data_IF_780781795132
#
_entry.id   IF_780781795132
#
_cell.length_a   1.000
_cell.length_b   1.000
_cell.length_c   1.000
_cell.angle_alpha   90.00
_cell.angle_beta   90.00
_cell.angle_gamma   90.00
#
_symmetry.space_group_name_H-M   'P 1'
#
loop_
_entity.id
_entity.type
_entity.pdbx_description
1 polymer ?
#
# COMPACT_ATOMS: atom_id res chain seq x y z
N UNK A 1 -4.09 16.45 -12.17
CA UNK A 1 -4.67 15.24 -11.85
C UNK A 1 -4.45 13.83 -12.88
N UNK A 2 -3.65 12.88 -12.16
CA UNK A 2 -3.47 12.19 -13.22
C UNK A 2 -5.14 11.73 -13.47
N UNK A 3 -5.23 11.00 -15.07
CA UNK A 3 -6.64 10.36 -15.39
C UNK A 3 -6.62 8.75 -15.19
N UNK A 4 -7.47 8.56 -14.21
CA UNK A 4 -7.68 7.16 -13.45
C UNK A 4 -8.60 6.59 -14.50
N UNK A 5 -7.95 5.73 -15.35
CA UNK A 5 -8.82 5.08 -16.20
C UNK A 5 -9.74 4.09 -15.72
N UNK A 6 -9.72 3.56 -14.33
CA UNK A 6 -9.98 1.73 -13.50
C UNK A 6 -8.94 0.95 -13.77
N UNK A 7 -9.53 0.09 -13.37
CA UNK A 7 -9.10 -1.71 -14.07
C UNK A 7 -9.26 -1.82 -15.15
N UNK A 8 -8.72 -2.93 -16.11
CA UNK A 8 -9.03 -3.61 -17.58
C UNK A 8 -10.31 -4.65 -17.65
N UNK A 9 -10.95 -4.85 -16.28
CA UNK A 9 -12.17 -5.68 -16.00
C UNK A 9 -13.03 -4.17 -15.79
N UNK A 10 -12.97 -3.70 -15.55
CA UNK A 10 -13.93 -1.84 -15.43
C UNK A 10 -14.07 -1.61 -17.11
N UNK A 11 -12.94 -1.34 -17.88
CA UNK A 11 -12.84 -0.85 -19.29
C UNK A 11 -14.06 -2.54 -20.32
N UNK A 12 -13.81 -3.93 -19.71
CA UNK A 12 -14.56 -5.07 -20.58
C UNK A 12 -15.75 -5.13 -20.47
N UNK A 13 -15.78 -4.47 -19.12
CA UNK A 13 -17.47 -4.33 -18.80
C UNK A 13 -18.00 -2.92 -19.34
N UNK A 14 -17.58 -1.66 -19.04
CA UNK A 14 -18.01 -0.81 -19.75
C UNK A 14 -17.85 -0.64 -21.13
N UNK A 15 -17.52 -1.56 -22.19
CA UNK A 15 -16.98 -1.77 -23.26
C UNK A 15 -18.84 -2.57 -23.91
N UNK A 16 -19.34 -3.84 -22.77
CA UNK A 16 -20.75 -3.89 -22.87
C UNK A 16 -21.60 -2.80 -23.37
N UNK A 17 -21.27 -1.68 -22.54
CA UNK A 17 -22.53 -0.57 -23.01
C UNK A 17 -22.34 0.01 -24.24
N UNK A 18 -21.43 -0.80 -25.10
CA UNK A 18 -21.54 -0.02 -26.51
C UNK A 18 -21.78 -1.28 -27.28
N UNK A 19 -23.19 -1.90 -26.95
CA UNK A 19 -23.93 -2.82 -27.81
C UNK A 19 -25.03 -2.46 -28.68
N UNK A 20 -25.75 -2.85 -29.68
CA UNK A 20 -27.14 -2.49 -30.83
C UNK A 20 -28.24 -2.81 -29.64
N UNK A 21 -28.99 -1.19 -29.45
CA UNK A 21 -29.87 -1.40 -28.56
C UNK A 21 -31.52 -1.73 -29.60
N UNK A 22 -31.86 -2.62 -29.06
CA UNK A 22 -33.28 -3.30 -29.83
C UNK A 22 -34.50 -2.07 -29.90
N UNK A 23 -34.00 -1.55 -28.73
CA UNK A 23 -35.29 -0.03 -28.86
C UNK A 23 -34.69 0.91 -29.81
N UNK A 24 -33.24 1.27 -29.91
CA UNK A 24 -32.88 2.03 -31.26
C UNK A 24 -32.86 1.17 -32.71
N UNK A 25 -33.56 0.47 -33.42
CA UNK A 25 -33.55 -0.01 -34.53
C UNK A 25 -31.94 -0.94 -34.70
N UNK A 26 -31.51 -1.78 -33.33
CA UNK A 26 -29.90 -1.84 -33.36
C UNK A 26 -29.25 -0.76 -33.83
N UNK A 27 -29.33 0.56 -33.15
CA UNK A 27 -28.33 1.87 -33.02
C UNK A 27 -27.61 1.17 -31.70
N UNK A 28 -26.29 1.41 -31.94
CA UNK A 28 -25.39 2.08 -30.40
C UNK A 28 -25.73 3.46 -30.72
N UNK A 29 -26.19 3.83 -28.92
CA UNK A 29 -25.92 5.39 -28.49
C UNK A 29 -24.75 5.19 -27.58
N UNK A 30 -24.61 6.42 -27.37
CA UNK A 30 -23.35 7.18 -26.29
C UNK A 30 -23.97 7.18 -24.96
N UNK A 31 -23.53 6.17 -24.16
CA UNK A 31 -24.64 6.08 -22.71
C UNK A 31 -24.80 6.62 -21.90
N UNK A 32 -23.95 7.89 -21.67
CA UNK A 32 -23.73 8.86 -20.98
C UNK A 32 -23.83 10.04 -21.21
N UNK A 33 -24.46 11.38 -20.83
CA UNK A 33 -23.46 12.76 -20.63
C UNK A 33 -22.27 13.22 -20.25
N UNK A 34 -21.28 13.94 -21.08
CA UNK A 34 -20.33 14.19 -20.67
C UNK A 34 -20.64 15.49 -20.26
N UNK A 35 -19.82 15.14 -19.08
CA UNK A 35 -19.81 16.75 -18.10
C UNK A 35 -18.21 17.66 -18.52
N UNK A 36 -18.17 18.44 -18.58
CA UNK A 36 -17.02 19.24 -19.38
C UNK A 36 -16.92 20.47 -18.50
N UNK A 37 -15.87 21.42 -18.06
CA UNK A 37 -15.25 22.62 -17.98
C UNK A 37 -14.60 23.37 -18.59
N UNK A 38 -14.97 24.58 -18.75
CA UNK A 38 -13.98 25.58 -19.31
C UNK A 38 -13.73 26.96 -18.85
N UNK A 39 -13.04 27.26 -18.81
CA UNK A 39 -12.44 28.67 -18.11
C UNK A 39 -13.21 30.12 -18.52
N UNK A 40 -13.57 29.72 -19.82
CA UNK A 40 -14.11 30.86 -20.24
C UNK A 40 -15.16 30.55 -21.48
N UNK A 41 -16.27 30.92 -21.80
CA UNK A 41 -17.59 30.92 -22.47
C UNK A 41 -16.36 31.46 -23.98
N UNK A 42 -15.94 31.97 -24.30
CA UNK A 42 -14.82 32.36 -25.42
C UNK A 42 -14.42 31.16 -26.11
N UNK A 43 -13.64 29.98 -24.79
CA UNK A 43 -13.36 28.55 -25.24
C UNK A 43 -14.41 27.61 -25.74
N UNK A 44 -15.62 28.01 -25.55
CA UNK A 44 -17.04 27.04 -26.65
C UNK A 44 -17.08 27.96 -27.96
N UNK A 45 -17.11 29.46 -27.89
CA UNK A 45 -17.95 29.87 -28.45
C UNK A 45 -17.14 30.11 -30.18
N UNK A 46 -15.54 30.50 -29.97
CA UNK A 46 -14.18 29.97 -31.08
C UNK A 46 -14.35 29.36 -31.89
N UNK A 47 -14.76 28.40 -32.19
CA UNK A 47 -14.80 27.51 -33.24
C UNK A 47 -15.94 26.02 -32.99
N UNK A 48 -15.99 25.70 -34.39
CA UNK A 48 -17.00 24.23 -33.96
C UNK A 48 -16.31 22.86 -33.46
N UNK A 49 -14.98 23.04 -32.99
CA UNK A 49 -14.82 22.42 -31.87
C UNK A 49 -13.59 22.90 -30.97
N UNK A 50 -13.95 22.78 -29.93
CA UNK A 50 -13.78 23.52 -28.94
C UNK A 50 -12.09 22.63 -27.81
N UNK A 51 -11.50 22.93 -28.36
CA UNK A 51 -10.03 22.11 -27.91
C UNK A 51 -9.49 22.38 -26.14
N UNK A 52 -10.26 23.06 -25.92
CA UNK A 52 -9.70 23.35 -24.39
C UNK A 52 -10.62 22.91 -23.05
N UNK A 53 -12.09 22.00 -23.54
CA UNK A 53 -13.11 21.79 -22.74
C UNK A 53 -11.84 20.48 -21.73
N UNK A 54 -12.53 20.63 -20.44
CA UNK A 54 -11.56 19.73 -19.27
C UNK A 54 -12.82 18.96 -19.70
N UNK A 55 -13.14 17.35 -19.31
CA UNK A 55 -13.18 16.12 -18.90
C UNK A 55 -13.76 16.30 -17.59
N UNK A 56 -14.73 16.12 -16.57
CA UNK A 56 -14.67 16.34 -15.27
C UNK A 56 -15.10 14.67 -14.13
N UNK A 57 -16.08 13.86 -15.59
CA UNK A 57 -15.93 12.66 -15.07
C UNK A 57 -15.74 11.75 -16.29
N UNK A 58 -16.57 10.37 -16.21
CA UNK A 58 -16.93 9.25 -16.74
C UNK A 58 -15.45 8.88 -18.32
N UNK A 59 -14.03 9.12 -17.64
CA UNK A 59 -13.40 9.17 -18.84
C UNK A 59 -13.00 7.59 -19.69
N UNK A 60 -13.71 6.43 -18.08
CA UNK A 60 -13.54 5.55 -18.97
C UNK A 60 -14.59 4.79 -19.55
N UNK A 61 -15.52 5.78 -19.80
CA UNK A 61 -16.77 5.29 -20.95
C UNK A 61 -16.52 5.72 -22.42
N UNK A 62 -14.85 6.95 -22.24
CA UNK A 62 -14.53 7.36 -23.77
C UNK A 62 -13.71 6.45 -23.87
N UNK A 63 -12.83 5.62 -22.96
CA UNK A 63 -11.80 4.92 -23.37
C UNK A 63 -12.46 3.35 -23.67
N UNK A 64 -13.89 2.94 -23.21
CA UNK A 64 -14.41 2.12 -23.32
C UNK A 64 -14.46 2.05 -25.30
N UNK A 65 -15.93 3.40 -25.44
CA UNK A 65 -15.83 3.43 -26.57
C UNK A 65 -14.75 3.40 -27.57
N UNK A 66 -13.33 3.66 -27.29
CA UNK A 66 -12.05 3.78 -28.04
C UNK A 66 -12.00 1.92 -27.97
N UNK A 67 -11.85 1.51 -26.84
CA UNK A 67 -11.82 0.20 -27.20
C UNK A 67 -12.59 -0.92 -27.53
N UNK A 68 -13.54 -0.57 -27.78
CA UNK A 68 -14.91 -0.74 -29.12
C UNK A 68 -14.51 -0.86 -30.11
N UNK A 69 -14.40 0.04 -30.52
CA UNK A 69 -13.60 0.88 -31.89
C UNK A 69 -12.11 -0.19 -32.23
N UNK A 70 -11.18 0.08 -31.38
CA UNK A 70 -9.93 -1.04 -31.70
C UNK A 70 -10.56 -2.34 -32.05
N UNK A 71 -11.15 -3.12 -31.14
CA UNK A 71 -11.36 -4.44 -31.61
C UNK A 71 -12.37 -4.79 -32.66
N UNK A 72 -13.45 -3.70 -33.23
CA UNK A 72 -14.04 -3.93 -34.29
C UNK A 72 -12.99 -3.83 -35.84
N UNK A 73 -12.16 -3.08 -35.19
CA UNK A 73 -11.17 -2.88 -36.34
C UNK A 73 -10.37 -4.01 -36.29
N UNK A 74 -9.53 -4.31 -35.15
CA UNK A 74 -9.07 -5.62 -35.40
C UNK A 74 -10.10 -6.59 -36.12
N UNK A 75 -11.13 -7.23 -35.67
CA UNK A 75 -12.01 -7.58 -36.10
C UNK A 75 -12.35 -7.34 -37.93
N UNK A 76 -12.41 -6.86 -38.62
CA UNK A 76 -12.48 -6.44 -39.69
C UNK A 76 -13.92 -6.01 -39.60
N UNK A 77 -14.47 -5.61 -38.81
CA UNK A 77 -16.13 -5.66 -38.80
C UNK A 77 -16.40 -4.00 -39.14
N UNK A 78 -16.78 -3.82 -40.28
CA UNK A 78 -16.90 -2.60 -40.61
C UNK A 78 -18.50 -1.99 -40.39
N UNK A 79 -19.43 -2.69 -40.47
CA UNK A 79 -20.45 -2.80 -39.70
C UNK A 79 -20.48 -2.04 -38.53
N UNK A 80 -19.86 -2.54 -37.52
CA UNK A 80 -20.00 -2.45 -36.14
C UNK A 80 -18.93 -0.94 -35.87
N UNK A 81 -17.81 -0.79 -36.87
CA UNK A 81 -17.40 0.13 -36.79
C UNK A 81 -17.80 1.51 -37.50
N UNK A 82 -18.91 1.24 -38.29
CA UNK A 82 -20.37 2.20 -38.60
C UNK A 82 -20.84 2.94 -37.45
N UNK A 83 -21.49 1.85 -36.82
CA UNK A 83 -22.44 1.59 -35.97
C UNK A 83 -21.59 2.76 -34.24
N UNK A 84 -20.35 2.00 -34.44
CA UNK A 84 -19.61 2.55 -33.22
C UNK A 84 -19.13 4.53 -33.38
N UNK A 85 -18.93 4.54 -34.79
CA UNK A 85 -18.66 5.92 -35.66
C UNK A 85 -20.19 6.95 -35.25
N UNK A 86 -21.61 6.09 -35.63
CA UNK A 86 -22.46 7.05 -35.40
C UNK A 86 -22.65 7.15 -33.71
N UNK A 87 -22.49 6.32 -33.02
CA UNK A 87 -22.71 6.18 -31.87
C UNK A 87 -22.04 7.80 -31.08
N UNK A 88 -20.58 7.98 -31.91
CA UNK A 88 -19.90 9.19 -31.31
C UNK A 88 -21.18 10.57 -31.07
N UNK A 89 -21.49 10.59 -32.50
CA UNK A 89 -22.56 11.55 -33.03
C UNK A 89 -23.51 11.90 -31.80
N UNK A 90 -23.80 11.03 -31.56
CA UNK A 90 -24.79 10.81 -30.05
C UNK A 90 -24.21 11.25 -28.73
N UNK A 91 -23.89 11.50 -29.04
CA UNK A 91 -22.82 11.92 -27.39
C UNK A 91 -23.40 13.37 -27.39
N UNK A 92 -23.67 13.84 -25.86
CA UNK A 92 -24.39 15.20 -25.21
C UNK A 92 -22.98 15.38 -24.47
N UNK A 93 -23.08 16.84 -24.54
CA UNK A 93 -21.50 16.81 -24.17
C UNK A 93 -22.75 18.79 -22.76
N UNK A 94 -22.18 18.56 -21.83
CA UNK A 94 -22.43 19.83 -20.78
C UNK A 94 -21.33 20.11 -20.41
N UNK A 95 -21.74 21.37 -20.72
CA UNK A 95 -20.29 22.38 -20.60
C UNK A 95 -20.74 23.70 -19.50
N UNK A 96 -19.97 23.51 -18.43
CA UNK A 96 -19.66 24.38 -17.69
C UNK A 96 -18.93 25.35 -17.10
N UNK A 97 -19.50 26.73 -16.93
CA UNK A 97 -18.08 27.50 -15.88
C UNK A 97 -17.16 27.27 -15.23
N UNK A 98 -15.89 26.96 -15.12
CA UNK A 98 -15.39 26.76 -14.03
C UNK A 98 -14.84 28.35 -13.28
N UNK A 99 -15.81 27.82 -11.90
CA UNK A 99 -15.98 29.62 -11.41
C UNK A 99 -14.99 28.95 -9.94
N UNK A 100 -15.19 27.59 -9.75
CA UNK A 100 -14.65 27.47 -8.07
C UNK A 100 -14.03 25.78 -8.48
N UNK A 101 -12.87 25.41 -7.95
CA UNK A 101 -12.78 23.96 -7.79
C UNK A 101 -13.94 23.27 -7.35
N UNK A 102 -14.40 23.40 -6.00
CA UNK A 102 -15.59 22.94 -5.14
C UNK A 102 -16.50 22.70 -6.13
N UNK A 103 -17.14 23.80 -6.82
CA UNK A 103 -18.09 23.59 -7.60
C UNK A 103 -17.77 22.28 -9.04
N UNK A 104 -16.43 22.87 -9.97
CA UNK A 104 -16.39 21.72 -10.28
C UNK A 104 -16.45 20.45 -10.41
N UNK A 105 -15.63 20.00 -8.63
CA UNK A 105 -15.65 18.94 -8.10
C UNK A 105 -17.13 17.83 -7.76
N UNK A 106 -17.91 19.38 -7.65
CA UNK A 106 -19.14 18.70 -6.96
C UNK A 106 -20.13 18.32 -8.48
N UNK A 107 -19.85 18.96 -9.28
CA UNK A 107 -20.62 18.46 -11.23
C UNK A 107 -20.00 17.23 -11.36
N UNK A 108 -18.41 16.73 -10.96
CA UNK A 108 -18.36 15.85 -11.18
C UNK A 108 -18.82 14.61 -10.39
N UNK A 109 -19.06 14.52 -8.88
CA UNK A 109 -19.51 14.00 -8.19
C UNK A 109 -20.91 13.45 -8.57
N UNK A 110 -21.65 14.84 -9.16
CA UNK A 110 -23.09 14.41 -9.46
C UNK A 110 -23.28 13.93 -10.85
N UNK A 111 -22.07 13.86 -11.70
CA UNK A 111 -22.11 13.23 -13.02
C UNK A 111 -22.54 11.89 -12.68
N UNK A 112 -21.17 11.39 -11.56
CA UNK A 112 -20.74 10.05 -11.65
C UNK A 112 -21.50 8.93 -10.81
N UNK A 113 -22.40 9.76 -9.95
CA UNK A 113 -23.99 9.41 -9.27
C UNK A 113 -25.16 9.07 -10.30
N UNK A 114 -25.28 10.41 -11.35
CA UNK A 114 -26.59 10.44 -11.89
C UNK A 114 -25.89 8.90 -12.90
N UNK A 115 -24.80 8.42 -13.64
CA UNK A 115 -25.00 7.93 -14.21
C UNK A 115 -24.47 6.07 -13.95
N UNK A 116 -24.26 6.54 -12.40
CA UNK A 116 -23.95 4.81 -11.63
C UNK A 116 -25.09 4.12 -11.41
N UNK A 117 -26.39 4.44 -12.12
CA UNK A 117 -27.44 3.30 -12.52
C UNK A 117 -27.37 2.76 -14.20
N UNK A 118 -26.97 3.25 -14.67
CA UNK A 118 -26.66 3.14 -16.40
C UNK A 118 -25.36 2.31 -16.73
N UNK A 119 -24.33 2.65 -15.36
CA UNK A 119 -22.60 2.30 -15.51
C UNK A 119 -22.32 1.51 -14.40
N UNK A 120 -23.06 0.84 -13.33
CA UNK A 120 -23.07 0.99 -11.51
C UNK A 120 -21.37 0.12 -11.74
N UNK A 121 -21.41 -1.17 -12.51
CA UNK A 121 -20.03 -1.69 -12.38
C UNK A 121 -18.88 -0.58 -13.17
N UNK A 122 -19.35 0.29 -13.92
CA UNK A 122 -18.50 0.86 -15.07
C UNK A 122 -18.00 2.26 -14.54
N UNK A 123 -18.12 3.14 -13.21
CA UNK A 123 -18.33 4.13 -12.69
C UNK A 123 -16.68 4.06 -12.12
N UNK A 124 -16.10 4.80 -12.65
CA UNK A 124 -14.49 5.08 -12.31
C UNK A 124 -14.37 5.42 -10.86
N UNK A 125 -15.44 6.50 -10.58
CA UNK A 125 -14.89 6.65 -8.83
C UNK A 125 -15.27 5.67 -7.37
N UNK A 126 -13.55 4.91 -7.62
CA UNK A 126 -13.50 4.34 -6.29
C UNK A 126 -13.11 5.59 -5.02
N UNK A 127 -13.14 5.01 -4.02
CA UNK A 127 -13.27 5.83 -2.53
C UNK A 127 -12.15 6.43 -2.58
N UNK A 128 -10.97 6.45 -3.40
CA UNK A 128 -10.14 7.44 -3.15
C UNK A 128 -9.50 8.64 -4.11
N UNK A 129 -10.69 8.56 -5.44
CA UNK A 129 -11.36 9.70 -5.79
C UNK A 129 -12.11 10.42 -5.53
N UNK A 130 -13.50 9.90 -5.11
CA UNK A 130 -14.41 10.36 -4.14
C UNK A 130 -13.83 11.29 -2.75
N UNK A 131 -12.66 10.89 -2.35
CA UNK A 131 -12.18 11.45 -1.09
C UNK A 131 -11.49 12.51 -1.46
N UNK A 132 -11.08 12.27 -2.38
CA UNK A 132 -9.89 13.33 -3.29
C UNK A 132 -10.96 15.01 -3.00
N UNK A 133 -12.00 14.30 -4.31
CA UNK A 133 -13.24 15.69 -4.68
C UNK A 133 -13.78 16.14 -3.49
N UNK A 134 -14.53 15.05 -2.49
CA UNK A 134 -15.16 15.92 -1.23
C UNK A 134 -13.82 16.65 -0.45
N UNK A 135 -12.51 16.36 -0.60
CA UNK A 135 -11.58 17.11 0.29
C UNK A 135 -11.56 18.20 0.08
N UNK A 136 -11.65 18.80 -1.81
CA UNK A 136 -11.82 19.75 -2.12
C UNK A 136 -13.10 20.89 -1.96
N UNK A 137 -14.54 20.01 -1.87
CA UNK A 137 -15.41 20.87 -1.87
C UNK A 137 -15.64 21.16 0.04
N UNK A 138 -15.17 20.60 0.53
CA UNK A 138 -15.20 21.09 2.08
C UNK A 138 -14.00 22.04 2.60
N UNK A 139 -13.01 22.30 1.69
CA UNK A 139 -12.19 23.29 2.05
C UNK A 139 -12.63 24.66 1.74
N UNK A 140 -14.13 24.58 0.77
CA UNK A 140 -15.01 25.98 0.71
C UNK A 140 -16.12 26.38 1.71
N UNK A 141 -15.53 25.13 2.74
CA UNK A 141 -16.51 25.21 4.40
C UNK A 141 -15.86 25.04 5.07
N UNK A 142 -14.44 26.39 6.01
CA UNK A 142 -13.76 25.75 7.12
C UNK A 142 -14.81 25.76 8.02
N UNK A 143 -14.87 24.64 8.84
CA UNK A 143 -15.34 24.24 10.12
C UNK A 143 -15.75 23.16 10.93
N UNK A 144 -16.14 22.63 12.01
CA UNK A 144 -16.12 21.53 12.58
C UNK A 144 -17.11 20.68 11.70
N UNK A 145 -17.00 19.24 11.72
CA UNK A 145 -17.47 18.26 11.24
C UNK A 145 -18.84 18.51 11.13
N UNK A 146 -20.11 18.86 11.71
CA UNK A 146 -21.21 18.97 11.69
C UNK A 146 -21.36 20.22 10.32
N UNK A 147 -20.91 21.58 10.45
CA UNK A 147 -21.24 22.43 9.34
C UNK A 147 -20.41 22.02 7.84
N UNK A 148 -19.55 21.04 7.88
CA UNK A 148 -19.07 20.39 6.86
C UNK A 148 -20.31 19.41 6.22
N UNK A 149 -20.99 18.63 7.08
CA UNK A 149 -22.15 17.82 7.06
C UNK A 149 -23.26 18.55 6.14
N UNK A 150 -23.64 19.48 7.06
CA UNK A 150 -24.48 20.83 6.54
C UNK A 150 -24.70 21.26 5.70
N UNK A 151 -23.45 21.46 5.15
CA UNK A 151 -22.78 22.08 3.51
C UNK A 151 -22.91 20.76 2.39
N UNK A 152 -22.39 19.74 2.93
CA UNK A 152 -22.61 18.59 2.01
C UNK A 152 -23.79 18.30 1.44
N UNK A 153 -24.68 18.21 2.41
CA UNK A 153 -26.23 17.75 2.31
C UNK A 153 -26.94 19.08 1.49
N UNK A 154 -26.60 20.28 2.04
CA UNK A 154 -27.27 21.55 1.28
C UNK A 154 -26.93 21.57 -0.20
N UNK A 155 -25.87 21.28 -0.48
CA UNK A 155 -25.04 20.87 -2.09
C UNK A 155 -25.28 19.64 -2.73
N UNK A 156 -26.36 19.03 -2.36
CA UNK A 156 -26.70 17.38 -2.92
C UNK A 156 -25.45 16.78 -2.98
N UNK A 157 -24.45 16.58 -2.31
CA UNK A 157 -23.81 15.71 -2.45
C UNK A 157 -23.73 14.17 -2.07
N UNK A 158 -23.79 13.04 -2.96
CA UNK A 158 -23.59 12.00 -2.47
C UNK A 158 -22.33 10.87 -2.94
N UNK A 159 -22.64 9.89 -2.21
CA UNK A 159 -21.84 8.57 -2.93
C UNK A 159 -22.22 7.53 -2.40
N UNK A 160 -22.53 6.90 -3.61
CA UNK A 160 -23.42 5.78 -4.18
C UNK A 160 -24.52 5.57 -3.36
N UNK A 161 -25.22 6.76 -3.97
CA UNK A 161 -27.03 7.64 -3.92
C UNK A 161 -27.13 7.49 -2.38
N UNK A 162 -26.12 7.39 -1.32
CA UNK A 162 -26.30 8.23 -0.28
C UNK A 162 -25.79 9.54 0.21
N UNK A 163 -26.52 10.13 1.22
CA UNK A 163 -25.67 11.07 1.87
C UNK A 163 -24.81 10.73 2.35
N UNK A 164 -23.88 11.77 2.43
CA UNK A 164 -22.33 11.78 3.67
C UNK A 164 -22.89 11.66 5.20
N UNK A 165 -22.48 10.76 5.40
CA UNK A 165 -22.38 10.39 6.67
C UNK A 165 -21.53 10.63 7.42
N UNK A 166 -20.88 11.13 8.67
CA UNK A 166 -19.78 11.48 9.50
C UNK A 166 -19.25 10.86 9.15
N UNK A 167 -18.70 9.04 9.26
CA UNK A 167 -18.23 8.03 9.29
C UNK A 167 -17.58 8.11 7.77
N UNK A 168 -18.24 8.14 6.63
CA UNK A 168 -17.99 8.35 5.85
C UNK A 168 -16.70 9.59 5.33
N UNK A 169 -17.08 10.66 5.79
CA UNK A 169 -16.78 12.21 5.50
C UNK A 169 -15.05 12.29 6.16
N UNK A 170 -15.01 11.44 7.83
CA UNK A 170 -13.75 11.49 7.96
C UNK A 170 -13.50 10.43 7.78
N UNK A 171 -13.45 9.55 7.43
CA UNK A 171 -12.77 8.48 6.57
C UNK A 171 -12.14 8.79 5.58
N UNK A 172 -13.18 9.20 4.67
CA UNK A 172 -12.29 10.02 3.10
C UNK A 172 -11.18 10.80 3.41
N UNK A 173 -12.05 12.28 4.49
CA UNK A 173 -10.62 13.29 4.98
C UNK A 173 -9.20 12.15 5.45
N UNK A 174 -9.34 11.36 6.53
CA UNK A 174 -8.18 11.03 6.49
C UNK A 174 -7.52 10.14 5.47
N UNK A 175 -8.60 9.67 4.61
CA UNK A 175 -7.20 8.96 3.59
C UNK A 175 -6.73 9.76 2.61
N UNK A 176 -7.42 11.21 2.49
CA UNK A 176 -6.89 12.09 1.23
C UNK A 176 -5.15 12.43 2.23
N UNK A 177 -5.11 13.05 3.50
CA UNK A 177 -4.36 12.60 4.26
C UNK A 177 -3.16 11.83 4.11
N UNK A 178 -3.58 10.50 4.31
CA UNK A 178 -2.67 9.62 4.37
C UNK A 178 -1.97 9.11 3.52
N UNK A 179 -2.88 9.02 2.20
CA UNK A 179 -2.35 8.32 1.10
C UNK A 179 -1.53 8.80 -0.04
N UNK A 180 0.05 9.01 0.33
CA UNK A 180 0.66 9.60 -0.70
C UNK A 180 0.61 9.03 -2.03
N UNK A 181 1.56 9.52 -3.14
CA UNK A 181 0.97 9.18 -4.77
C UNK A 181 1.57 7.73 -4.50
N UNK A 182 2.74 6.79 -4.37
CA UNK A 182 2.93 5.87 -4.33
C UNK A 182 2.16 4.58 -3.69
N UNK A 183 1.28 5.12 -1.97
CA UNK A 183 -0.04 4.28 -1.59
C UNK A 183 -1.14 4.49 -3.06
N UNK A 184 -1.59 5.48 -3.38
CA UNK A 184 -1.84 5.77 -4.51
C UNK A 184 -1.95 5.27 -5.65
N UNK A 185 -0.81 4.89 -6.19
CA UNK A 185 -0.21 3.88 -7.68
C UNK A 185 -0.51 2.40 -6.84
N UNK A 186 -0.20 1.78 -5.69
CA UNK A 186 -0.33 0.40 -5.24
C UNK A 186 -1.97 0.37 -5.25
N UNK A 187 -2.58 0.98 -5.14
CA UNK A 187 -3.88 1.09 -4.74
C UNK A 187 -5.04 0.85 -6.41
N UNK A 188 -4.09 1.42 -7.29
CA UNK A 188 -4.61 1.72 -8.68
C UNK A 188 -4.09 -0.03 -9.24
N UNK A 189 -2.88 -0.67 -8.97
CA UNK A 189 -2.30 -1.47 -8.79
C UNK A 189 -3.22 -2.78 -8.49
N UNK A 190 -3.43 -2.64 -7.35
CA UNK A 190 -4.38 -3.47 -6.62
C UNK A 190 -6.04 -3.47 -7.16
N UNK A 191 -6.39 -2.55 -7.63
CA UNK A 191 -7.47 -2.48 -8.25
C UNK A 191 -7.78 -2.40 -9.63
N UNK A 192 -6.56 -2.75 -10.46
CA UNK A 192 -6.90 -2.96 -11.77
C UNK A 192 -6.28 -4.48 -11.91
N UNK A 193 -5.56 -5.15 -11.16
CA UNK A 193 -5.00 -6.89 -11.16
C UNK A 193 -6.49 -7.46 -10.23
N UNK A 194 -6.68 -6.68 -8.85
CA UNK A 194 -7.90 -7.75 -8.31
C UNK A 194 -9.37 -7.55 -7.93
N UNK A 195 -9.13 -6.10 -8.61
CA UNK A 195 -10.72 -4.97 -8.26
C UNK A 195 -11.21 -4.72 -7.34
N UNK A 196 -12.08 -3.97 -7.36
CA UNK A 196 -12.35 -2.60 -5.99
C UNK A 196 -12.87 -3.33 -4.92
N UNK A 197 -13.56 -4.50 -5.03
CA UNK A 197 -13.83 -5.59 -3.70
C UNK A 197 -13.04 -5.57 -2.51
N UNK A 198 -11.80 -5.88 -3.20
CA UNK A 198 -10.34 -5.66 -2.27
C UNK A 198 -10.12 -4.71 -1.45
N UNK A 199 -10.34 -3.63 -1.93
CA UNK A 199 -10.17 -2.00 -0.84
C UNK A 199 -10.55 -1.18 -1.05
N UNK A 200 -11.05 -0.97 -2.31
CA UNK A 200 -11.01 0.64 -2.48
C UNK A 200 -12.97 0.87 -2.78
N UNK A 201 -13.20 -0.17 -2.26
CA UNK A 201 -14.93 -0.49 -2.56
C UNK A 201 -15.58 0.93 -1.62
N UNK A 202 -15.15 0.50 -0.30
CA UNK A 202 -15.96 1.61 0.60
C UNK A 202 -14.68 2.72 1.47
N UNK A 203 -14.86 3.12 2.11
CA UNK A 203 -13.86 3.79 3.34
C UNK A 203 -13.32 3.34 4.25
N UNK A 204 -14.36 2.04 4.52
CA UNK A 204 -14.32 1.13 5.71
C UNK A 204 -12.75 0.41 5.97
N UNK A 205 -12.47 -0.06 4.66
CA UNK A 205 -11.24 -0.76 4.85
C UNK A 205 -9.99 -0.18 5.37
N UNK A 206 -9.33 1.24 4.29
CA UNK A 206 -8.49 2.05 4.17
C UNK A 206 -8.86 2.87 5.27
N UNK A 207 -9.86 3.04 6.19
CA UNK A 207 -9.45 4.01 7.12
C UNK A 207 -9.53 2.99 8.28
N UNK A 208 -9.90 2.04 8.68
CA UNK A 208 -9.50 1.10 9.71
C UNK A 208 -7.77 0.98 9.47
N UNK A 209 -7.43 0.56 8.32
CA UNK A 209 -6.36 -0.05 8.04
C UNK A 209 -5.16 1.34 8.74
N UNK A 210 -5.79 2.73 8.17
CA UNK A 210 -5.14 3.82 8.97
C UNK A 210 -5.30 3.85 10.34
N UNK A 211 -6.08 3.52 10.73
CA UNK A 211 -6.87 3.70 12.46
C UNK A 211 -5.58 2.43 13.07
N UNK A 212 -5.28 0.90 12.43
CA UNK A 212 -4.17 0.20 13.04
C UNK A 212 -3.25 1.38 12.56
N UNK A 213 -2.74 1.15 12.07
CA UNK A 213 -1.31 1.70 11.70
C UNK A 213 -0.82 3.01 12.97
N UNK A 214 -2.13 3.81 12.78
CA UNK A 214 -2.00 5.29 13.81
C UNK A 214 -1.70 4.68 15.40
N UNK A 215 -2.80 3.49 15.17
CA UNK A 215 -2.87 2.73 17.15
C UNK A 215 -0.98 2.42 16.96
N UNK A 216 -0.70 1.57 16.30
CA UNK A 216 0.67 0.44 16.31
C UNK A 216 1.95 1.05 16.11
N UNK A 217 1.83 1.44 14.83
CA UNK A 217 3.54 2.28 14.02
C UNK A 217 4.18 3.43 15.26
N UNK A 218 3.38 3.94 16.08
CA UNK A 218 3.15 5.32 16.84
C UNK A 218 3.43 4.46 18.23
N UNK A 219 3.63 3.30 18.43
CA UNK A 219 3.70 2.43 20.21
C UNK A 219 5.07 2.08 20.07
N UNK A 220 5.68 1.30 21.58
CA UNK A 220 6.76 1.05 21.89
C UNK A 220 7.65 0.02 21.06
N UNK A 221 6.68 -1.12 20.50
CA UNK A 221 6.93 -1.80 19.63
C UNK A 221 7.47 -1.54 18.19
N UNK A 222 7.53 -0.51 17.93
CA UNK A 222 8.34 0.10 16.65
C UNK A 222 9.67 0.87 17.58
N UNK A 223 10.54 0.85 17.57
CA UNK A 223 12.00 1.13 18.05
C UNK A 223 12.70 2.30 17.14
N UNK A 224 11.25 2.43 16.11
CA UNK A 224 11.59 4.31 15.47
C UNK A 224 9.94 4.71 14.93
N UNK A 225 9.42 5.74 15.55
CA UNK A 225 8.49 6.46 14.94
C UNK A 225 8.03 6.26 13.33
N UNK A 226 6.97 5.37 13.24
CA UNK A 226 7.08 5.51 11.58
C UNK A 226 5.62 6.16 11.20
N UNK A 227 5.79 7.33 10.82
CA UNK A 227 4.94 8.06 10.56
C UNK A 227 3.85 7.39 9.24
N UNK A 228 2.46 7.80 9.20
CA UNK A 228 1.16 7.13 9.46
C UNK A 228 1.42 6.94 7.71
N UNK A 229 1.87 7.63 6.96
CA UNK A 229 1.67 7.77 5.70
C UNK A 229 2.83 6.76 5.11
N UNK A 230 4.12 6.48 5.29
CA UNK A 230 4.68 5.52 5.55
C UNK A 230 4.52 4.46 5.86
N UNK A 231 3.85 3.97 6.97
CA UNK A 231 3.39 3.07 7.53
C UNK A 231 1.80 2.90 6.58
N UNK A 232 1.48 3.31 5.69
CA UNK A 232 0.27 2.99 4.86
C UNK A 232 0.75 2.57 3.61
N UNK A 233 2.39 2.73 3.31
CA UNK A 233 3.03 2.45 2.05
C UNK A 233 3.46 1.11 2.18
N UNK A 234 4.13 1.01 3.43
CA UNK A 234 4.52 -0.54 3.53
C UNK A 234 3.00 -1.80 4.04
N UNK A 235 2.25 -0.85 4.17
CA UNK A 235 0.96 -2.33 4.77
C UNK A 235 0.38 -2.45 3.52
N UNK A 236 0.32 -1.41 2.40
CA UNK A 236 -0.27 -1.72 1.00
C UNK A 236 0.78 -3.00 0.12
N UNK A 237 2.53 -2.28 0.50
CA UNK A 237 3.14 -3.01 -0.45
C UNK A 237 3.35 -4.67 -0.21
N UNK A 238 3.02 -4.82 1.48
CA UNK A 238 3.29 -5.88 1.98
C UNK A 238 1.48 -6.79 1.24
N UNK A 239 0.48 -5.79 1.30
CA UNK A 239 -0.50 -6.77 0.43
C UNK A 239 -0.52 -6.71 -1.13
N UNK A 240 0.32 -5.88 -1.94
CA UNK A 240 0.93 -6.81 -2.94
C UNK A 240 1.39 -7.74 -3.16
N UNK A 241 2.71 -7.61 -2.46
CA UNK A 241 3.46 -8.99 -2.42
C UNK A 241 2.62 -11.05 -1.86
N UNK A 242 2.10 -10.31 -1.25
CA UNK A 242 1.11 -11.27 -0.60
C UNK A 242 0.39 -11.94 -1.55
N UNK A 243 -0.45 -10.99 -2.32
CA UNK A 243 -1.63 -11.73 -3.08
C UNK A 243 -0.72 -11.66 -4.27
N UNK A 244 0.48 -11.13 -4.97
CA UNK A 244 1.57 -11.84 -6.03
C UNK A 244 2.14 -12.84 -5.68
N UNK A 245 2.28 -13.19 -4.43
CA UNK A 245 3.04 -14.32 -3.90
C UNK A 245 2.16 -15.87 -3.59
N UNK A 246 0.70 -15.79 -3.90
CA UNK A 246 0.30 -16.54 -3.48
C UNK A 246 -0.16 -17.14 -2.32
N UNK A 247 0.42 -16.42 -1.38
CA UNK A 247 0.16 -15.97 -0.07
C UNK A 247 -1.08 -15.43 0.51
N UNK A 248 -1.58 -14.92 -0.10
CA UNK A 248 -3.08 -14.30 -0.13
C UNK A 248 -4.06 -14.49 -1.31
N UNK A 249 -5.31 -15.10 -0.95
CA UNK A 249 -5.83 -15.25 -2.08
C UNK A 249 -7.58 -13.89 -2.06
N UNK A 250 -7.36 -13.29 -2.91
CA UNK A 250 -8.58 -12.27 -3.34
C UNK A 250 -9.44 -12.12 -2.56
N UNK A 251 -10.48 -13.09 -2.75
CA UNK A 251 -11.86 -13.51 -2.31
C UNK A 251 -11.53 -13.82 -0.73
N UNK A 252 -10.73 -13.96 -0.04
CA UNK A 252 -10.12 -14.29 1.29
C UNK A 252 -9.69 -12.63 2.04
N UNK A 253 -9.65 -11.79 1.33
CA UNK A 253 -9.12 -10.50 1.60
C UNK A 253 -10.52 -9.97 2.14
N UNK A 254 -11.59 -9.99 2.23
CA UNK A 254 -12.96 -9.28 3.41
C UNK A 254 -12.24 -8.71 4.17
N UNK A 255 -13.25 -7.33 4.48
CA UNK A 255 -13.39 -6.40 5.76
C UNK A 255 -12.91 -7.07 6.81
N UNK A 256 -13.58 -8.36 7.40
CA UNK A 256 -13.09 -8.53 8.77
C UNK A 256 -11.93 -8.92 8.83
N UNK A 257 -11.44 -9.90 7.85
CA UNK A 257 -9.63 -10.85 7.12
C UNK A 257 -9.10 -9.74 7.32
N UNK A 258 -9.47 -8.86 6.48
CA UNK A 258 -8.20 -7.54 6.35
C UNK A 258 -7.74 -6.82 7.70
N UNK A 259 -8.76 -6.27 8.13
CA UNK A 259 -9.08 -5.19 9.62
C UNK A 259 -9.54 -5.90 10.63
N UNK A 260 -10.43 -6.94 10.93
CA UNK A 260 -11.09 -7.46 11.76
C UNK A 260 -12.24 -7.09 11.58
N UNK A 261 -13.03 -7.25 12.80
CA UNK A 261 -14.42 -7.49 13.01
C UNK A 261 -15.01 -5.88 13.60
N UNK A 262 -16.23 -5.63 13.10
CA UNK A 262 -16.96 -4.26 13.61
C UNK A 262 -17.12 -4.48 14.81
N UNK A 263 -17.18 -3.54 16.07
CA UNK A 263 -17.39 -3.64 17.22
C UNK A 263 -16.89 -4.21 18.16
N UNK A 264 -16.39 -5.40 17.80
CA UNK A 264 -15.83 -6.23 18.86
C UNK A 264 -14.92 -6.05 20.06
N UNK A 265 -15.01 -5.74 21.09
CA UNK A 265 -13.92 -5.52 22.11
C UNK A 265 -13.40 -6.60 22.34
N UNK A 266 -13.28 -7.45 21.43
CA UNK A 266 -12.09 -8.50 21.73
C UNK A 266 -11.45 -8.42 20.25
N UNK A 267 -10.07 -8.12 20.66
CA UNK A 267 -9.01 -7.92 19.65
C UNK A 267 -8.96 -9.62 18.31
N UNK A 268 -9.73 -9.15 17.75
CA UNK A 268 -9.38 -10.56 16.99
C UNK A 268 -7.78 -10.53 16.63
N UNK A 269 -7.13 -11.71 17.30
CA UNK A 269 -5.88 -11.90 16.44
C UNK A 269 -5.84 -12.53 15.35
N UNK A 270 -6.37 -12.94 14.43
CA UNK A 270 -6.42 -13.54 13.26
C UNK A 270 -6.69 -12.05 11.99
N UNK A 271 -6.82 -11.08 12.55
CA UNK A 271 -6.66 -9.65 11.19
C UNK A 271 -5.55 -9.01 10.58
N UNK A 272 -5.25 -9.74 9.38
CA UNK A 272 -4.02 -9.61 8.43
C UNK A 272 -3.72 -8.33 8.83
N UNK A 273 -3.90 -7.73 9.02
CA UNK A 273 -3.11 -5.62 9.43
C UNK A 273 -2.31 -5.87 10.22
N UNK A 274 -2.93 -6.12 11.37
CA UNK A 274 -2.28 -6.44 12.62
C UNK A 274 -0.57 -7.60 12.73
N UNK A 275 -0.94 -8.92 11.87
CA UNK A 275 -0.04 -9.41 11.36
C UNK A 275 0.92 -8.77 10.38
N UNK A 276 0.42 -8.47 9.82
CA UNK A 276 1.36 -7.11 8.76
C UNK A 276 2.35 -6.44 9.45
N UNK A 277 1.29 -5.71 10.19
CA UNK A 277 2.38 -4.32 11.40
C UNK A 277 3.07 -5.20 12.59
N UNK A 278 2.84 -6.33 12.67
CA UNK A 278 3.58 -6.96 13.46
C UNK A 278 5.02 -7.69 13.06
N UNK A 279 4.81 -8.02 11.92
CA UNK A 279 5.69 -8.20 10.84
C UNK A 279 6.72 -6.93 10.08
N UNK A 280 6.27 -6.14 10.18
CA UNK A 280 7.18 -4.83 9.67
C UNK A 280 8.12 -4.85 11.14
N UNK A 281 7.44 -4.47 12.43
CA UNK A 281 8.31 -4.43 14.05
C UNK A 281 9.40 -5.25 13.86
N UNK A 282 8.96 -6.70 13.50
CA UNK A 282 9.78 -7.67 13.82
C UNK A 282 10.71 -7.11 12.93
N UNK A 283 10.75 -7.17 12.04
CA UNK A 283 11.88 -6.86 10.32
C UNK A 283 12.59 -4.92 11.04
N UNK A 284 11.79 -4.47 11.60
CA UNK A 284 12.39 -3.07 11.89
C UNK A 284 13.62 -3.22 12.81
N UNK A 285 13.26 -4.69 13.80
CA UNK A 285 14.55 -4.73 15.13
C UNK A 285 14.99 -5.65 14.40
N UNK A 286 14.94 -6.59 13.41
CA UNK A 286 15.61 -7.05 13.08
C UNK A 286 17.16 -6.34 12.44
N UNK A 287 16.52 -5.37 11.52
CA UNK A 287 17.44 -4.18 11.10
C UNK A 287 18.21 -3.40 11.81
N UNK A 288 17.50 -2.79 13.32
CA UNK A 288 18.21 -2.24 14.15
C UNK A 288 19.39 -2.88 14.84
N UNK A 289 19.35 -4.40 14.97
CA UNK A 289 20.18 -5.09 15.84
C UNK A 289 21.24 -5.37 14.59
N UNK A 290 21.32 -5.41 13.65
CA UNK A 290 22.25 -6.00 12.75
C UNK A 290 23.20 -4.35 12.32
N UNK A 291 21.99 -3.30 12.48
CA UNK A 291 23.19 -2.01 12.14
C UNK A 291 23.95 -1.53 13.25
N UNK A 292 23.56 -2.42 14.50
CA UNK A 292 24.33 -2.77 15.81
C UNK A 292 25.55 -3.34 15.70
N UNK A 293 25.47 -4.46 15.18
CA UNK A 293 26.33 -5.39 15.52
C UNK A 293 27.85 -4.59 14.70
N UNK A 294 28.70 -5.37 14.67
CA UNK A 294 30.53 -4.77 14.50
C UNK A 294 30.41 -4.75 12.94
N UNK A 295 31.07 -3.48 12.46
CA UNK A 295 30.87 -3.80 10.90
C UNK A 295 31.82 -4.55 10.31
N UNK A 296 32.73 -5.56 11.13
CA UNK A 296 33.75 -6.87 11.03
C UNK A 296 32.84 -7.96 10.93
N UNK A 297 31.35 -7.79 11.69
CA UNK A 297 30.46 -8.91 11.46
C UNK A 297 29.15 -8.37 10.44
N UNK A 298 28.71 -7.25 10.78
CA UNK A 298 28.05 -7.09 9.57
C UNK A 298 28.35 -5.70 8.72
N UNK A 299 28.46 -5.82 7.50
CA UNK A 299 28.88 -4.96 6.65
C UNK A 299 28.09 -3.92 6.05
N UNK A 300 28.34 -3.04 5.34
CA UNK A 300 27.30 -1.97 5.02
C UNK A 300 26.56 -2.43 3.90
N UNK A 301 26.92 -3.17 3.15
CA UNK A 301 26.47 -4.24 2.23
C UNK A 301 25.42 -5.01 2.59
N UNK A 302 25.90 -5.79 3.83
CA UNK A 302 24.70 -6.38 4.37
C UNK A 302 23.54 -5.96 5.35
N UNK A 303 23.82 -4.62 6.13
CA UNK A 303 22.42 -3.85 6.46
C UNK A 303 22.25 -3.32 5.24
N UNK A 304 22.11 -3.19 4.20
CA UNK A 304 21.30 -2.93 2.57
C UNK A 304 20.54 -4.32 2.67
N UNK A 305 21.01 -4.97 2.71
CA UNK A 305 20.52 -6.62 1.85
C UNK A 305 19.15 -6.98 3.00
N UNK A 306 19.54 -6.42 4.08
CA UNK A 306 18.96 -6.43 5.46
C UNK A 306 17.22 -5.74 5.44
N UNK A 307 18.01 -4.56 5.00
CA UNK A 307 16.99 -3.36 5.22
C UNK A 307 15.81 -3.62 3.61
N UNK A 308 16.52 -4.32 3.09
CA UNK A 308 16.00 -4.71 1.19
C UNK A 308 14.78 -5.85 1.46
N UNK A 309 15.32 -7.17 2.20
CA UNK A 309 14.46 -8.33 2.96
C UNK A 309 13.26 -7.55 4.24
N UNK A 310 13.95 -6.91 4.50
CA UNK A 310 12.79 -6.02 5.95
C UNK A 310 11.95 -5.00 5.93
N UNK A 311 12.28 -4.30 4.08
CA UNK A 311 11.26 -3.19 3.99
C UNK A 311 10.95 -3.92 3.04
N UNK A 312 8.96 -3.84 3.15
CA UNK A 312 8.14 -4.68 1.39
C UNK A 312 8.27 -3.72 0.63
N UNK A 313 8.26 -2.42 0.29
CA UNK A 313 8.49 -1.64 -0.45
C UNK A 313 9.79 -1.18 -1.25
N UNK A 314 11.05 -1.42 -0.54
CA UNK A 314 12.26 -1.94 -1.53
C UNK A 314 12.08 -3.52 -2.15
N UNK A 315 11.85 -4.24 -1.25
CA UNK A 315 11.99 -5.93 -1.52
C UNK A 315 11.07 -5.93 -2.65
N UNK A 316 10.09 -5.26 -3.21
CA UNK A 316 9.08 -5.24 -4.31
C UNK A 316 9.68 -5.33 -5.24
N UNK A 317 10.72 -3.43 -5.12
CA UNK A 317 11.24 -3.26 -6.35
C UNK A 317 12.60 -3.49 -6.74
N UNK A 318 13.16 -5.06 -5.74
CA UNK A 318 14.09 -5.66 -6.23
C UNK A 318 13.70 -6.99 -7.05
N UNK A 319 12.56 -7.22 -6.71
CA UNK A 319 11.89 -8.11 -7.67
C UNK A 319 11.43 -7.73 -8.93
N UNK A 320 11.33 -6.67 -8.79
CA UNK A 320 10.73 -6.14 -10.18
C UNK A 320 11.40 -5.72 -11.04
N UNK A 321 12.84 -5.30 -10.32
CA UNK A 321 13.96 -5.00 -11.19
C UNK A 321 14.82 -6.86 -11.84
N UNK A 322 14.17 -7.43 -10.80
CA UNK A 322 15.03 -9.28 -11.04
C UNK A 322 14.04 -9.57 -12.17
N UNK A 323 12.90 -9.24 -12.36
CA UNK A 323 12.01 -9.98 -12.94
C UNK A 323 11.64 -9.11 -14.62
N UNK A 324 12.59 -7.48 -14.57
CA UNK A 324 13.02 -7.36 -16.01
C UNK A 324 14.59 -8.09 -16.58
N UNK A 325 15.25 -8.44 -15.44
CA UNK A 325 15.99 -9.47 -16.14
C UNK A 325 15.90 -11.15 -16.49
N UNK A 326 14.58 -11.30 -15.66
CA UNK A 326 14.34 -13.01 -16.11
C UNK A 326 13.68 -12.72 -17.19
N UNK A 327 12.56 -13.51 -17.79
CA UNK A 327 11.65 -13.85 -18.46
C UNK A 327 10.44 -12.99 -17.99
N UNK A 328 9.22 -12.23 -18.74
CA UNK A 328 8.37 -12.22 -18.15
C UNK A 328 7.46 -12.54 -17.77
N UNK A 329 7.15 -13.75 -17.95
CA UNK A 329 6.18 -15.17 -17.97
C UNK A 329 6.32 -15.87 -16.65
N UNK A 330 7.87 -15.29 -16.06
CA UNK A 330 8.43 -16.15 -14.61
C UNK A 330 7.04 -15.91 -13.49
N UNK A 331 6.80 -17.35 -13.16
CA UNK A 331 5.84 -16.64 -11.57
C UNK A 331 6.56 -15.60 -10.54
N UNK A 332 5.79 -15.11 -9.89
CA UNK A 332 6.39 -14.32 -8.86
C UNK A 332 6.87 -14.63 -7.95
N UNK A 333 6.94 -15.76 -7.39
CA UNK A 333 7.28 -16.64 -5.82
C UNK A 333 9.00 -17.38 -6.58
N UNK A 334 8.92 -17.74 -7.81
CA UNK A 334 10.46 -17.82 -9.03
C UNK A 334 11.10 -16.67 -8.82
N UNK A 335 10.60 -15.51 -9.31
CA UNK A 335 11.34 -14.21 -9.01
C UNK A 335 12.22 -14.11 -7.64
N UNK A 336 10.64 -13.87 -7.17
CA UNK A 336 11.68 -13.84 -5.44
C UNK A 336 12.24 -14.65 -5.36
N UNK A 337 12.31 -16.11 -5.17
CA UNK A 337 13.55 -17.09 -4.55
C UNK A 337 14.84 -16.69 -5.64
N UNK A 338 14.95 -16.37 -6.95
CA UNK A 338 15.94 -16.32 -7.44
C UNK A 338 16.24 -14.44 -7.16
N UNK A 339 15.77 -13.80 -6.67
CA UNK A 339 16.09 -12.73 -6.16
C UNK A 339 16.89 -12.46 -5.18
N UNK A 340 16.11 -13.43 -3.93
CA UNK A 340 16.82 -13.91 -2.77
C UNK A 340 18.38 -14.72 -2.77
N UNK A 341 18.29 -15.46 -3.84
CA UNK A 341 19.41 -16.15 -4.43
C UNK A 341 20.40 -15.17 -4.95
N UNK A 342 19.96 -13.85 -5.25
CA UNK A 342 21.02 -13.15 -6.43
C UNK A 342 21.75 -12.36 -4.79
N UNK A 343 20.54 -11.82 -4.19
CA UNK A 343 21.27 -11.36 -2.74
C UNK A 343 22.27 -12.19 -2.29
N UNK A 344 21.89 -13.30 -1.63
CA UNK A 344 22.76 -14.32 -0.81
C UNK A 344 24.22 -14.35 -2.04
N UNK A 345 24.06 -14.54 -2.59
CA UNK A 345 25.52 -14.47 -4.01
C UNK A 345 26.26 -13.35 -3.58
N UNK A 346 25.77 -11.84 -3.55
CA UNK A 346 25.97 -11.15 -3.50
C UNK A 346 26.80 -10.89 -1.99
N UNK A 347 26.06 -11.15 -1.11
CA UNK A 347 26.82 -11.00 0.30
C UNK A 347 27.78 -12.45 0.25
N UNK A 348 27.53 -13.80 0.03
CA UNK A 348 28.57 -14.68 0.08
C UNK A 348 29.96 -14.09 -0.66
N UNK A 349 29.68 -13.27 -1.64
CA UNK A 349 31.26 -13.02 -2.19
C UNK A 349 31.88 -11.52 -1.56
N UNK A 350 31.49 -11.87 -0.13
CA UNK A 350 32.56 -10.99 0.76
C UNK A 350 32.81 -11.86 1.98
N UNK A 351 33.89 -12.26 2.47
CA UNK A 351 34.15 -13.28 2.88
C UNK A 351 33.78 -13.35 4.72
N UNK A 352 33.38 -12.55 5.22
CA UNK A 352 32.34 -12.53 6.21
C UNK A 352 30.63 -13.20 6.45
N UNK A 353 30.65 -13.09 5.27
CA UNK A 353 28.79 -13.37 4.85
C UNK A 353 28.54 -15.07 5.41
N UNK A 354 29.44 -16.16 5.29
CA UNK A 354 28.62 -17.62 5.36
C UNK A 354 27.61 -17.04 7.09
N UNK A 355 28.39 -16.54 8.09
CA UNK A 355 27.58 -16.28 9.21
C UNK A 355 26.13 -15.62 9.35
N UNK A 356 26.29 -14.87 8.37
CA UNK A 356 24.92 -14.56 8.62
C UNK A 356 23.32 -14.74 7.59
N UNK A 357 23.52 -15.99 6.93
CA UNK A 357 22.74 -16.64 6.55
C UNK A 357 21.51 -17.19 6.84
N UNK A 358 21.18 -17.63 8.51
CA UNK A 358 20.24 -17.71 8.75
C UNK A 358 19.38 -16.59 9.22
N UNK A 359 20.16 -15.51 9.34
CA UNK A 359 19.54 -14.03 9.68
C UNK A 359 18.64 -13.86 8.24
N UNK A 360 19.63 -13.45 7.24
CA UNK A 360 19.19 -13.48 6.15
C UNK A 360 17.60 -13.91 5.55
N UNK A 361 17.40 -15.70 6.31
CA UNK A 361 16.97 -16.85 5.67
C UNK A 361 15.25 -16.21 6.42
N UNK A 362 15.91 -15.93 7.67
CA UNK A 362 14.92 -15.47 8.84
C UNK A 362 13.92 -14.55 8.43
N UNK A 363 14.63 -13.21 7.52
CA UNK A 363 14.19 -11.73 7.17
C UNK A 363 13.69 -12.24 5.83
N UNK A 364 14.15 -13.03 5.01
CA UNK A 364 13.13 -13.62 3.67
C UNK A 364 12.11 -14.61 4.22
N UNK A 365 11.85 -15.23 4.88
CA UNK A 365 10.81 -16.10 5.83
C UNK A 365 10.18 -14.96 6.58
N UNK A 366 10.04 -13.90 7.17
CA UNK A 366 9.41 -12.81 7.15
C UNK A 366 8.56 -12.18 6.18
N UNK A 367 9.08 -11.76 5.08
CA UNK A 367 8.73 -11.26 4.05
C UNK A 367 7.81 -12.37 2.91
N UNK A 368 8.01 -13.29 3.13
CA UNK A 368 7.78 -14.36 2.04
C UNK A 368 6.05 -14.83 2.86
N UNK A 369 6.11 -14.62 4.08
CA UNK A 369 4.83 -15.52 4.47
C UNK A 369 4.74 -16.16 5.45
N UNK A 370 5.93 -17.24 5.27
CA UNK A 370 6.11 -18.51 6.26
C UNK A 370 6.05 -18.54 7.52
N UNK A 371 6.19 -17.32 8.34
CA UNK A 371 5.53 -16.87 9.61
C UNK A 371 4.59 -16.34 9.88
N UNK A 372 3.57 -16.32 9.06
CA UNK A 372 2.30 -15.48 9.10
C UNK A 372 1.34 -16.22 10.48
N UNK A 373 1.73 -17.54 11.07
CA UNK A 373 0.73 -18.31 11.70
C UNK A 373 1.57 -17.96 13.52
N UNK A 374 2.85 -18.11 12.90
CA UNK A 374 3.37 -17.74 14.51
C UNK A 374 3.37 -16.25 14.67
N UNK A 375 3.57 -15.55 13.91
CA UNK A 375 3.36 -13.96 14.50
C UNK A 375 1.48 -13.42 14.31
N UNK A 376 0.78 -14.47 13.83
CA UNK A 376 -0.80 -13.92 14.64
C UNK A 376 -0.93 -14.74 15.90
N UNK A 377 -0.18 -15.81 16.29
CA UNK A 377 0.18 -15.95 17.83
C UNK A 377 0.46 -15.22 18.50
N UNK A 378 1.54 -14.75 18.17
CA UNK A 378 1.94 -13.63 18.79
C UNK A 378 1.55 -12.45 19.02
N UNK A 379 0.43 -12.08 18.00
CA UNK A 379 -1.14 -11.18 18.14
C UNK A 379 -1.94 -10.90 18.82
N UNK A 380 -1.98 -12.19 19.75
CA UNK A 380 -3.48 -12.33 20.56
C UNK A 380 -2.74 -12.02 21.86
N UNK A 381 -1.87 -11.55 22.06
CA UNK A 381 -0.96 -10.81 23.32
C UNK A 381 -1.15 -9.09 22.51
N UNK A 382 -2.05 -8.05 22.95
CA UNK A 382 -1.93 -7.43 22.93
C UNK A 382 -0.76 -6.48 22.51
N UNK A 383 -0.59 -6.00 21.07
CA UNK A 383 0.73 -5.66 20.27
C UNK A 383 2.45 -6.36 21.60
N UNK A 384 2.67 -7.77 20.89
CA UNK A 384 3.43 -7.98 21.97
C UNK A 384 5.05 -7.21 21.42
N UNK A 385 5.70 -6.67 22.39
CA UNK A 385 7.01 -6.17 22.54
C UNK A 385 7.81 -7.01 22.36
N UNK A 386 7.71 -7.91 21.31
CA UNK A 386 9.20 -9.03 20.78
C UNK A 386 10.23 -8.67 21.90
N UNK A 387 10.75 -7.64 22.28
CA UNK A 387 11.71 -6.95 23.09
C UNK A 387 11.10 -7.96 24.46
N UNK A 388 10.46 -7.61 25.09
CA UNK A 388 10.19 -7.60 25.97
C UNK A 388 10.00 -9.42 26.05
N UNK A 389 9.74 -10.00 25.39
CA UNK A 389 9.54 -11.39 25.10
C UNK A 389 10.87 -12.41 25.04
N UNK A 390 11.93 -11.97 24.38
CA UNK A 390 13.17 -12.33 24.02
C UNK A 390 13.77 -12.33 25.40
N UNK A 391 13.41 -11.12 26.30
CA UNK A 391 14.06 -10.44 27.55
C UNK A 391 13.91 -11.70 28.52
N UNK A 392 12.64 -12.18 28.53
CA UNK A 392 12.23 -12.81 29.60
C UNK A 392 12.18 -14.58 29.16
N UNK A 393 13.18 -14.79 28.56
CA UNK A 393 13.44 -16.34 27.68
C UNK A 393 12.33 -16.79 27.64
N UNK A 394 11.09 -15.99 27.84
CA UNK A 394 9.53 -16.74 27.04
C UNK A 394 9.85 -17.28 25.72
N UNK A 395 10.64 -18.29 25.25
CA UNK A 395 10.66 -18.66 23.84
C UNK A 395 8.85 -19.40 23.76
N UNK A 396 7.75 -19.00 23.79
CA UNK A 396 6.60 -19.58 23.83
C UNK A 396 6.37 -19.30 22.17
N UNK A 397 7.35 -18.54 21.31
CA UNK A 397 6.73 -18.25 19.78
C UNK A 397 7.96 -18.70 19.17
N UNK A 398 7.43 -19.40 17.77
CA UNK A 398 8.70 -19.93 17.19
C UNK A 398 9.31 -19.01 16.63
N UNK A 399 8.45 -17.84 16.14
CA UNK A 399 9.16 -16.96 15.28
C UNK A 399 10.16 -16.11 16.13
N UNK A 400 10.06 -15.72 17.54
CA UNK A 400 11.04 -15.32 18.30
C UNK A 400 12.24 -15.92 18.05
N UNK A 401 11.66 -17.74 18.88
CA UNK A 401 13.01 -18.38 18.85
C UNK A 401 13.92 -18.97 17.70
N UNK A 402 13.29 -18.33 16.26
CA UNK A 402 14.02 -18.79 15.22
C UNK A 402 15.40 -17.40 14.79
N UNK A 403 14.63 -16.19 15.41
CA UNK A 403 15.33 -14.89 15.12
C UNK A 403 16.39 -15.04 16.65
N UNK A 404 16.28 -15.57 17.62
CA UNK A 404 17.32 -15.77 18.64
C UNK A 404 18.59 -16.62 18.07
N UNK A 405 17.74 -17.77 17.17
CA UNK A 405 18.56 -19.34 17.18
C UNK A 405 19.65 -18.32 15.52
N UNK A 406 18.68 -17.63 15.02
CA UNK A 406 19.67 -17.08 14.11
C UNK A 406 20.82 -15.98 14.18
N UNK A 407 20.72 -15.06 15.17
CA UNK A 407 21.43 -14.49 16.28
C UNK A 407 22.34 -14.86 16.22
N UNK A 408 22.33 -16.22 17.78
CA UNK A 408 23.30 -16.53 18.26
C UNK A 408 23.86 -17.83 17.07
N UNK A 409 23.52 -18.13 15.98
CA UNK A 409 24.49 -19.07 14.83
C UNK A 409 24.98 -17.81 14.32
N UNK A 410 24.98 -16.22 14.18
CA UNK A 410 25.77 -15.19 13.74
C UNK A 410 26.83 -14.99 15.10
N UNK A 411 26.41 -15.05 16.00
CA UNK A 411 27.38 -14.76 17.07
C UNK A 411 28.68 -15.53 17.56
N UNK A 412 28.61 -16.89 17.26
CA UNK A 412 28.85 -18.29 17.88
C UNK A 412 29.99 -18.22 16.93
N UNK A 413 29.57 -18.08 15.84
CA UNK A 413 30.58 -17.85 14.18
C UNK A 413 31.70 -16.73 14.53
N UNK A 414 31.36 -15.93 15.05
CA UNK A 414 32.16 -14.57 15.13
C UNK A 414 33.04 -14.95 16.29
N UNK A 415 32.46 -15.88 17.45
CA UNK A 415 33.91 -16.14 18.76
C UNK A 415 34.70 -17.16 17.67
N UNK A 416 34.48 -18.02 16.76
CA UNK A 416 35.53 -18.88 16.11
C UNK A 416 36.79 -18.40 15.60
N UNK A 417 36.12 -17.18 15.10
CA UNK A 417 37.10 -16.27 13.78
C UNK A 417 37.93 -15.36 15.10
N UNK A 418 37.77 -15.21 16.02
CA UNK A 418 38.35 -14.14 17.03
C UNK A 418 39.33 -15.12 17.52
N UNK A 419 39.15 -16.29 17.48
CA UNK A 419 40.28 -17.30 17.85
C UNK A 419 41.23 -17.27 17.22
N UNK A 420 41.39 -16.91 16.29
CA UNK A 420 43.00 -16.69 14.76
C UNK A 420 43.12 -15.50 14.90
N UNK A 421 42.63 -14.47 15.56
CA UNK A 421 43.62 -13.17 15.54
C UNK A 421 42.91 -12.62 17.27
N UNK A 422 43.84 -12.20 17.62
CA UNK A 422 43.66 -11.82 19.13
C UNK A 422 43.02 -10.46 18.90
N UNK A 423 41.69 -10.66 19.14
CA UNK A 423 40.56 -9.04 20.01
C UNK A 423 39.52 -10.20 19.91
N UNK A 424 39.16 -10.20 21.42
CA UNK A 424 38.23 -10.94 21.94
C UNK A 424 37.36 -9.57 22.00
N UNK A 425 36.07 -9.80 21.25
CA UNK A 425 35.35 -8.98 21.13
C UNK A 425 33.86 -8.97 22.26
N UNK A 426 33.64 -8.29 23.13
CA UNK A 426 33.13 -8.18 24.07
C UNK A 426 31.72 -8.43 23.61
N UNK A 427 30.32 -9.61 24.01
CA UNK A 427 29.18 -9.89 23.89
C UNK A 427 28.53 -9.21 24.14
N UNK A 428 27.99 -8.63 23.55
CA UNK A 428 26.74 -7.89 24.03
C UNK A 428 25.66 -8.82 23.97
N UNK A 429 25.18 -8.93 25.16
CA UNK A 429 24.17 -9.13 25.74
C UNK A 429 22.74 -8.77 25.27
N UNK A 430 21.88 -10.02 25.14
CA UNK A 430 20.73 -9.61 24.39
C UNK A 430 19.86 -8.17 25.30
N UNK A 431 20.22 -8.46 26.70
CA UNK A 431 19.85 -7.28 27.30
C UNK A 431 20.22 -5.71 26.99
N UNK A 432 21.67 -5.61 26.74
CA UNK A 432 22.40 -4.51 26.16
C UNK A 432 21.61 -4.29 25.10
N UNK A 433 21.33 -5.13 23.95
CA UNK A 433 20.73 -4.87 22.42
C UNK A 433 19.42 -4.31 22.65
N UNK A 434 18.69 -4.97 23.90
CA UNK A 434 17.12 -5.07 23.61
C UNK A 434 17.09 -3.37 24.47
N UNK A 435 17.67 -3.28 25.35
CA UNK A 435 17.43 -1.48 26.52
C UNK A 435 17.52 -0.61 25.55
N UNK A 436 18.51 -0.67 24.40
CA UNK A 436 18.76 0.59 23.41
C UNK A 436 17.16 1.79 22.72
N UNK A 437 16.07 0.50 22.99
CA UNK A 437 15.10 1.34 22.67
C UNK A 437 14.51 2.05 23.61
N UNK A 438 14.78 1.74 25.08
CA UNK A 438 13.98 2.26 25.62
C UNK A 438 14.64 3.84 26.63
N UNK A 439 15.60 4.61 25.71
CA UNK A 439 16.35 5.71 26.35
C UNK A 439 15.93 6.84 25.16
N UNK A 440 15.24 7.38 25.50
CA UNK A 440 14.96 8.76 25.29
C UNK A 440 15.53 9.43 26.82
N UNK A 441 15.29 8.99 27.75
CA UNK A 441 15.87 9.79 29.37
C UNK A 441 16.28 8.33 30.07
N UNK A 442 17.97 8.71 29.72
CA UNK A 442 18.98 8.71 31.55
C UNK A 442 19.86 7.40 30.64
N UNK A 443 20.32 6.37 30.59
CA UNK A 443 21.35 5.66 30.31
C UNK A 443 21.98 4.89 29.28
N UNK A 444 21.92 5.47 28.58
CA UNK A 444 22.73 5.41 27.16
C UNK A 444 23.96 6.38 27.48
N UNK A 445 24.44 7.11 28.29
CA UNK A 445 25.62 7.59 28.73
C UNK A 445 26.31 6.76 29.39
N UNK A 446 25.63 5.29 30.22
CA UNK A 446 26.75 4.48 31.43
C UNK A 446 26.51 3.87 30.36
N UNK A 447 26.27 3.48 29.31
CA UNK A 447 26.64 2.12 28.52
C UNK A 447 27.88 2.84 27.29
N UNK A 448 27.57 3.93 27.48
CA UNK A 448 29.21 4.92 26.36
C UNK A 448 30.42 5.05 27.31
N UNK A 449 29.89 5.24 28.65
CA UNK A 449 30.91 5.23 29.72
C UNK A 449 31.16 4.20 29.91
N UNK A 450 31.03 2.76 30.01
CA UNK A 450 31.76 1.61 30.63
C UNK A 450 32.28 1.32 28.58
N UNK A 451 32.05 1.73 28.13
CA UNK A 451 32.35 0.91 26.44
C UNK A 451 34.06 2.30 26.29
N UNK A 452 33.60 3.39 26.80
CA UNK A 452 34.90 4.62 26.67
C UNK A 452 35.77 4.34 28.04
N UNK A 453 35.47 3.70 28.52
CA UNK A 453 36.39 3.21 30.12
C UNK A 453 37.43 1.90 29.53
N UNK A 454 36.91 1.10 28.71
CA UNK A 454 37.24 -0.32 28.29
C UNK A 454 38.21 -0.23 27.83
N UNK A 455 37.89 1.17 26.65
CA UNK A 455 38.97 1.46 25.61
C UNK A 455 40.19 2.45 26.58
N UNK A 456 40.23 2.68 27.49
CA UNK A 456 41.12 3.51 28.14
C UNK A 456 41.94 2.71 28.90
N UNK A 457 41.26 1.39 29.49
CA UNK A 457 42.03 0.71 30.48
C UNK A 457 43.06 -0.50 29.13
N UNK A 458 42.68 -0.39 27.84
CA UNK A 458 43.05 -0.77 26.74
C UNK A 458 44.39 -0.34 26.29
N UNK A 459 44.46 0.82 26.59
CA UNK A 459 45.36 2.08 26.32
C UNK A 459 46.28 2.18 27.10
N UNK A 460 46.16 1.64 28.65
CA UNK A 460 46.59 1.58 29.47
C UNK A 460 47.75 0.53 29.76
N UNK A 461 47.49 -0.83 29.72
CA UNK A 461 48.09 -2.03 29.81
C UNK A 461 48.56 -2.45 28.66
#
# INVERSE_FOLDING_TARGET
MPIHLGSWSQLQEAKALFKPSVHFQGRILFPVTLDTACRSTAEVTMGPFPKSLKLLSNHLVVAAWWAACYDALQAADDERVGKLYECAQTCTLRVSLWESNAQVMRIALESSEKHRAIATTCTIDNIVLFADRLSIIVQDCPGGTSKQLEYLKENGVLFRQKEIGRNTLTGALAIVKVLTSRSRSMLSYLEARYGRSLITESTTKLYRMFCLIKKHMAGPAFGVKVDPEDGMEMLLSMLCLGLDSTQLKPQECIGSFLTGEEGSKVTDPSCWARTAIQTLSLGQHARLLAGRMESSICSKDMCSIIETLTNPVVWRQEIMKQRQVMDVDECFDNVSVACMETLKKKAIADSGFKKMEPLLDWCYSLIDGQFQAGIAEVCKEDIVDVVSLIEKGETAHTVVKELSDALDAANEQADQAADTQQKVMPRLSWRQLARVNSDENGDGEATRLALQNEREDRIRG
#
